data_IF_153059521854
#
_entry.id   IF_153059521854
#
_cell.length_a   1.000
_cell.length_b   1.000
_cell.length_c   1.000
_cell.angle_alpha   90.00
_cell.angle_beta   90.00
_cell.angle_gamma   90.00
#
_symmetry.space_group_name_H-M   'P 1'
#
loop_
_entity.id
_entity.type
_entity.pdbx_description
1 polymer ?
#
# COMPACT_ATOMS: atom_id res chain seq x y z
N UNK A 1 18.71 16.17 -13.50
CA UNK A 1 18.42 14.41 -13.30
C UNK A 1 18.41 13.41 -12.59
N UNK A 2 17.70 13.16 -11.86
CA UNK A 2 17.67 12.06 -10.85
C UNK A 2 17.26 10.51 -11.76
N UNK A 3 18.95 9.88 -12.12
CA UNK A 3 18.18 8.90 -12.89
C UNK A 3 18.59 7.83 -11.91
N UNK A 4 17.19 6.55 -12.26
CA UNK A 4 17.52 5.34 -11.10
C UNK A 4 17.33 4.79 -11.97
N UNK A 5 17.67 3.49 -12.33
CA UNK A 5 18.14 2.42 -13.58
C UNK A 5 18.09 1.01 -12.73
N UNK A 6 17.35 0.41 -12.55
CA UNK A 6 16.89 -1.05 -12.18
C UNK A 6 17.24 -2.14 -12.88
N UNK A 7 18.31 -3.19 -12.72
CA UNK A 7 18.94 -3.83 -13.75
C UNK A 7 19.64 -5.30 -12.46
N UNK A 8 19.31 -6.53 -13.49
CA UNK A 8 19.24 -7.16 -12.46
C UNK A 8 19.64 -7.50 -10.79
N UNK A 9 18.23 -6.80 -9.85
CA UNK A 9 18.79 -6.93 -8.83
C UNK A 9 19.61 -5.64 -7.91
N UNK A 10 19.88 -4.94 -8.72
CA UNK A 10 20.74 -3.56 -8.31
C UNK A 10 20.07 -2.09 -8.89
N UNK A 11 20.27 -1.11 -7.68
CA UNK A 11 19.73 0.45 -7.97
C UNK A 11 20.97 0.89 -8.50
N UNK A 12 20.84 1.27 -9.86
CA UNK A 12 21.82 2.11 -10.32
C UNK A 12 21.37 3.75 -10.18
N UNK A 13 21.86 4.68 -9.05
CA UNK A 13 21.68 5.76 -9.04
C UNK A 13 22.78 6.69 -9.38
N UNK A 14 22.76 7.91 -10.22
CA UNK A 14 23.01 8.74 -10.46
C UNK A 14 22.62 9.91 -9.24
N UNK A 15 23.99 10.27 -8.19
CA UNK A 15 23.83 11.15 -7.22
C UNK A 15 24.96 12.17 -7.18
N UNK A 16 24.72 13.14 -7.12
CA UNK A 16 25.94 14.39 -7.16
C UNK A 16 27.32 14.60 -7.90
N UNK A 17 27.16 14.05 -9.06
CA UNK A 17 28.12 13.17 -9.88
C UNK A 17 28.50 11.94 -9.82
N UNK A 18 28.20 11.34 -8.86
CA UNK A 18 28.68 9.66 -8.52
C UNK A 18 27.69 8.63 -9.08
N UNK A 19 27.78 7.57 -9.42
CA UNK A 19 27.48 6.21 -9.82
C UNK A 19 27.25 5.74 -8.60
N UNK A 20 26.29 5.17 -8.04
CA UNK A 20 26.36 4.21 -6.78
C UNK A 20 25.28 3.13 -7.28
N UNK A 21 26.18 1.79 -7.06
CA UNK A 21 25.43 0.81 -7.58
C UNK A 21 25.13 0.37 -5.68
N UNK A 22 23.99 0.22 -6.00
CA UNK A 22 23.47 -0.44 -4.44
C UNK A 22 22.35 -1.53 -4.88
N UNK A 23 22.83 -2.56 -3.65
CA UNK A 23 21.62 -3.77 -3.95
C UNK A 23 20.57 -2.78 -3.48
N UNK A 24 19.38 -3.48 -4.19
CA UNK A 24 17.95 -2.94 -4.23
C UNK A 24 18.07 -3.58 -2.21
N UNK A 25 17.64 -3.20 -1.47
CA UNK A 25 17.29 -3.93 -0.39
C UNK A 25 15.59 -4.57 -0.76
N UNK A 26 16.36 -5.78 -0.73
CA UNK A 26 14.90 -6.79 -0.90
C UNK A 26 14.07 -6.67 0.64
N UNK A 27 13.47 -5.72 0.80
CA UNK A 27 12.25 -5.34 1.19
C UNK A 27 11.70 -7.38 1.37
N UNK A 28 11.59 -8.06 2.45
CA UNK A 28 10.26 -9.12 2.87
C UNK A 28 9.57 -8.92 1.52
N UNK A 29 9.72 -9.68 0.63
CA UNK A 29 8.42 -9.51 -0.41
C UNK A 29 7.71 -10.83 0.37
N UNK A 30 6.69 -10.21 1.39
CA UNK A 30 5.76 -11.03 1.65
C UNK A 30 4.20 -10.25 0.52
N UNK A 31 3.45 -11.50 0.01
CA UNK A 31 2.13 -10.97 -0.45
C UNK A 31 1.17 -12.12 0.08
N UNK A 32 -0.29 -11.54 0.35
CA UNK A 32 -1.29 -12.44 0.80
C UNK A 32 -2.01 -12.00 -0.16
N UNK A 33 -2.68 -12.57 -0.92
CA UNK A 33 -4.27 -12.41 -1.92
C UNK A 33 -5.05 -12.37 -0.86
N UNK A 34 -5.85 -11.66 -1.29
CA UNK A 34 -7.53 -11.51 -0.48
C UNK A 34 -8.30 -11.17 -1.63
N UNK A 35 -9.27 -12.40 -1.24
CA UNK A 35 -10.88 -12.53 -2.38
C UNK A 35 -12.06 -11.98 -1.59
N UNK A 36 -11.99 -11.42 -0.89
CA UNK A 36 -13.36 -11.02 0.45
C UNK A 36 -13.29 -11.89 1.21
N UNK A 37 -12.34 -12.28 1.77
CA UNK A 37 -12.64 -13.12 3.21
C UNK A 37 -12.68 -11.80 4.19
N UNK A 38 -13.30 -12.64 5.43
CA UNK A 38 -13.83 -11.40 6.65
C UNK A 38 -12.09 -11.11 7.24
N UNK A 39 -11.54 -11.47 7.26
CA UNK A 39 -10.19 -12.12 8.30
C UNK A 39 -9.07 -12.56 6.88
N UNK A 40 -7.79 -11.83 7.24
CA UNK A 40 -6.84 -12.07 6.48
C UNK A 40 -5.63 -12.11 7.64
N UNK A 41 -5.18 -13.07 7.76
CA UNK A 41 -4.00 -13.36 8.20
C UNK A 41 -2.71 -12.68 7.29
N UNK A 42 -1.97 -12.12 7.80
CA UNK A 42 -0.93 -11.36 7.03
C UNK A 42 0.90 -12.54 7.17
N UNK A 43 0.65 -13.16 7.90
CA UNK A 43 1.57 -14.32 8.12
C UNK A 43 2.56 -13.60 9.19
N UNK A 44 3.51 -14.19 9.77
CA UNK A 44 4.37 -14.25 10.76
C UNK A 44 4.85 -12.92 10.97
N UNK A 45 4.54 -12.22 12.65
CA UNK A 45 4.77 -11.55 12.78
C UNK A 45 4.02 -9.56 12.17
N UNK A 46 3.09 -10.03 11.39
CA UNK A 46 2.44 -8.74 10.29
C UNK A 46 0.77 -8.81 10.93
N UNK A 47 0.50 -9.58 12.10
CA UNK A 47 -1.32 -9.45 12.24
C UNK A 47 -1.77 -10.02 11.13
N UNK A 48 -3.23 -9.46 11.19
CA UNK A 48 -4.27 -9.64 10.33
C UNK A 48 -5.40 -8.65 10.22
N UNK A 49 -5.77 -8.63 8.87
CA UNK A 49 -6.60 -7.64 8.98
C UNK A 49 -8.07 -8.17 8.61
N UNK A 50 -8.84 -7.25 9.34
CA UNK A 50 -10.39 -7.46 9.28
C UNK A 50 -11.15 -6.63 8.67
N UNK A 51 -12.06 -7.40 8.07
CA UNK A 51 -13.32 -6.30 7.37
C UNK A 51 -14.30 -6.38 8.43
N UNK A 52 -15.37 -5.08 8.48
CA UNK A 52 -16.22 -5.12 8.90
C UNK A 52 -17.51 -4.63 7.57
N UNK A 53 -18.31 -4.80 7.91
CA UNK A 53 -19.67 -4.38 6.71
C UNK A 53 -19.82 -2.35 7.56
N UNK A 54 -19.37 -2.03 6.25
CA UNK A 54 -20.13 -0.34 6.25
C UNK A 54 -21.12 0.27 5.26
N UNK A 55 -22.25 0.66 5.92
CA UNK A 55 -23.16 1.39 5.06
C UNK A 55 -22.75 2.62 5.11
N UNK A 56 -21.11 3.51 4.90
CA UNK A 56 -20.50 4.50 5.48
C UNK A 56 -19.60 4.83 4.11
N UNK A 57 -18.56 3.92 4.31
CA UNK A 57 -17.52 3.69 3.90
C UNK A 57 -16.49 2.36 3.63
N UNK A 58 -16.13 1.68 2.93
CA UNK A 58 -15.21 0.75 2.77
C UNK A 58 -14.77 0.24 1.24
N UNK A 59 -14.45 -0.86 0.89
CA UNK A 59 -14.29 -1.32 -0.54
C UNK A 59 -15.37 -1.85 -0.78
N UNK A 60 -15.93 -1.33 -2.23
CA UNK A 60 -17.49 -1.78 -2.93
C UNK A 60 -17.14 -3.29 -3.56
N UNK A 61 -18.39 -3.93 -3.04
CA UNK A 61 -18.08 -5.27 -3.17
C UNK A 61 -18.32 -6.28 -4.01
N UNK A 62 -18.85 -5.29 -5.02
CA UNK A 62 -18.97 -5.63 -6.82
C UNK A 62 -17.89 -5.55 -7.36
N UNK A 63 -16.62 -4.88 -6.54
CA UNK A 63 -15.30 -4.33 -7.45
C UNK A 63 -14.62 -5.55 -6.55
N UNK A 64 -14.74 -6.50 -5.60
CA UNK A 64 -14.05 -7.36 -4.72
C UNK A 64 -13.96 -9.11 -5.94
N UNK A 65 -14.86 -9.05 -6.48
CA UNK A 65 -15.28 -9.96 -7.32
C UNK A 65 -14.16 -10.07 -8.78
N UNK A 66 -13.71 -8.91 -9.28
CA UNK A 66 -13.09 -8.21 -10.44
C UNK A 66 -11.72 -8.09 -10.39
N UNK A 67 -11.67 -7.78 -9.17
CA UNK A 67 -9.89 -7.22 -8.78
C UNK A 67 -9.13 -8.30 -8.50
N UNK A 68 -7.63 -7.97 -8.78
CA UNK A 68 -6.49 -8.24 -8.39
C UNK A 68 -5.90 -7.87 -7.05
N UNK A 69 -6.66 -8.60 -5.42
CA UNK A 69 -6.14 -7.82 -4.49
C UNK A 69 -5.18 -9.03 -4.09
N UNK A 70 -4.63 -7.88 -3.31
CA UNK A 70 -2.93 -8.56 -2.67
C UNK A 70 -2.49 -7.25 -1.48
N UNK A 71 -2.52 -7.90 -0.31
CA UNK A 71 -1.43 -7.22 0.89
C UNK A 71 -0.40 -7.26 0.33
N UNK A 72 0.69 -6.09 0.48
CA UNK A 72 1.99 -6.35 0.16
C UNK A 72 2.44 -5.25 1.81
N UNK A 73 3.74 -5.33 1.26
CA UNK A 73 5.22 -4.46 1.81
C UNK A 73 4.61 -2.87 1.09
N UNK A 74 5.55 -1.94 1.33
CA UNK A 74 5.98 -0.26 0.98
C UNK A 74 6.84 -0.84 -0.12
N UNK A 75 6.55 -0.32 -1.41
CA UNK A 75 7.99 -0.43 -2.18
C UNK A 75 9.01 1.30 -2.28
N UNK A 76 8.08 2.19 -1.93
CA UNK A 76 8.12 3.76 -2.56
C UNK A 76 7.46 3.58 -3.88
N UNK A 77 7.43 5.08 -4.04
CA UNK A 77 7.04 5.46 -5.01
C UNK A 77 5.36 5.44 -5.24
N UNK A 78 4.88 4.83 -4.42
CA UNK A 78 2.82 4.76 -4.13
C UNK A 78 2.32 5.90 -4.08
N UNK A 79 1.47 5.60 -4.92
CA UNK A 79 0.74 7.06 -4.55
C UNK A 79 -0.99 6.88 -4.47
N UNK A 80 -1.71 7.57 -3.86
CA UNK A 80 -3.04 7.57 -3.64
C UNK A 80 -3.77 8.13 -3.12
N UNK A 81 -5.34 8.70 -4.03
CA UNK A 81 -6.03 9.74 -4.15
C UNK A 81 -7.40 9.31 -2.85
N UNK A 82 -7.30 10.33 -2.21
CA UNK A 82 -8.69 9.70 -0.60
C UNK A 82 -9.75 10.26 -1.03
N UNK A 83 -10.13 11.53 -2.18
CA UNK A 83 -11.61 12.06 -1.97
C UNK A 83 -11.79 12.36 -3.83
N UNK A 84 -13.32 11.92 -4.12
CA UNK A 84 -12.83 12.20 -5.74
C UNK A 84 -13.10 13.60 -5.84
N UNK A 85 -12.22 13.71 -6.95
CA UNK A 85 -11.76 15.34 -7.38
C UNK A 85 -10.53 15.75 -6.81
N UNK A 86 -10.37 15.14 -5.56
CA UNK A 86 -9.25 15.55 -4.68
C UNK A 86 -7.78 15.35 -5.50
N UNK A 87 -6.70 16.32 -5.15
CA UNK A 87 -5.29 15.71 -5.68
C UNK A 87 -4.76 13.97 -5.55
N UNK A 88 -3.94 13.71 -6.08
CA UNK A 88 -3.33 12.38 -6.06
C UNK A 88 -1.80 12.41 -4.68
N UNK A 89 -1.80 12.07 -4.03
CA UNK A 89 -0.61 12.09 -3.47
C UNK A 89 0.04 10.81 -2.85
N UNK A 90 1.70 11.26 -3.02
CA UNK A 90 2.36 10.73 -2.33
C UNK A 90 2.09 9.72 -0.99
N UNK A 91 2.53 8.69 -0.50
CA UNK A 91 1.99 7.86 0.33
C UNK A 91 3.30 8.32 1.40
N UNK A 92 4.72 8.39 0.75
CA UNK A 92 5.02 9.37 1.58
C UNK A 92 4.91 10.88 2.46
N UNK A 93 4.19 11.28 1.64
CA UNK A 93 3.79 12.73 2.10
C UNK A 93 2.64 12.22 3.15
N UNK A 94 1.63 11.56 2.84
CA UNK A 94 0.61 11.04 3.68
C UNK A 94 1.11 10.81 4.88
N UNK A 95 1.89 9.88 4.64
CA UNK A 95 2.55 9.26 5.99
C UNK A 95 3.54 10.62 6.94
N UNK A 96 3.88 11.03 6.39
CA UNK A 96 4.88 12.08 6.72
C UNK A 96 3.27 13.01 8.28
N UNK A 97 2.39 13.64 6.90
CA UNK A 97 1.44 14.67 7.43
C UNK A 97 0.66 14.03 8.61
N UNK A 98 0.27 12.53 8.85
CA UNK A 98 -0.04 11.69 9.83
C UNK A 98 0.91 11.37 10.60
N UNK A 99 2.06 11.64 10.76
CA UNK A 99 3.09 11.84 11.82
C UNK A 99 3.23 9.98 12.00
N UNK A 100 3.30 9.61 11.23
CA UNK A 100 3.95 8.28 11.39
C UNK A 100 5.12 7.58 11.03
N UNK A 101 5.63 6.99 12.69
CA UNK A 101 7.22 7.35 12.55
C UNK A 101 7.38 5.95 11.30
N UNK A 102 8.85 6.11 11.15
CA UNK A 102 9.42 5.62 9.78
C UNK A 102 9.53 4.06 10.11
N UNK A 103 9.89 3.78 11.92
CA UNK A 103 9.68 2.37 11.80
C UNK A 103 8.28 1.33 11.33
N UNK A 104 7.29 2.22 11.65
CA UNK A 104 5.49 2.06 11.31
C UNK A 104 5.36 2.14 10.10
N UNK A 105 6.20 2.60 9.41
CA UNK A 105 5.81 2.52 7.93
C UNK A 105 6.35 1.55 7.23
N UNK A 106 7.49 1.04 7.71
CA UNK A 106 7.54 -0.12 6.70
C UNK A 106 6.52 -1.34 6.73
N UNK A 107 6.21 -1.91 8.46
CA UNK A 107 5.30 -2.59 8.76
C UNK A 107 3.94 -2.48 7.96
N UNK A 108 3.58 -1.40 7.49
CA UNK A 108 2.18 -0.92 7.70
C UNK A 108 1.65 -2.10 6.03
N UNK A 109 0.93 -2.62 6.20
CA UNK A 109 0.53 -3.83 5.07
C UNK A 109 -0.48 -2.86 4.31
N UNK A 110 -0.49 -2.33 3.01
CA UNK A 110 -0.94 -1.90 1.80
C UNK A 110 -1.81 -2.57 1.00
N UNK A 111 -2.78 -2.36 0.88
CA UNK A 111 -4.22 -3.24 -0.52
C UNK A 111 -3.62 -2.79 -1.20
N UNK A 112 -3.42 -3.53 -2.41
CA UNK A 112 -3.59 -3.35 -3.88
C UNK A 112 -4.45 -4.43 -4.58
N UNK A 113 -5.28 -3.29 -6.00
CA UNK A 113 -5.63 -4.09 -6.85
C UNK A 113 -4.66 -4.04 -8.22
N UNK A 114 -4.07 -5.19 -8.71
CA UNK A 114 -2.69 -4.94 -9.27
C UNK A 114 -1.68 -4.30 -9.00
N UNK A 115 -1.44 -2.81 -9.85
CA UNK A 115 -0.58 -1.97 -9.29
C UNK A 115 -1.21 -0.97 -8.35
N UNK A 116 -2.31 -0.81 -8.16
CA UNK A 116 -2.93 -0.10 -7.74
C UNK A 116 -3.26 0.29 -6.27
N UNK A 117 -2.86 1.10 -5.51
CA UNK A 117 -3.31 1.10 -4.20
C UNK A 117 -4.31 1.89 -3.72
N UNK A 118 -4.38 0.81 -3.15
CA UNK A 118 -6.07 0.89 -3.13
C UNK A 118 -6.98 1.63 -1.00
N UNK A 119 -5.96 0.74 -0.10
CA UNK A 119 -6.05 0.73 0.94
C UNK A 119 -4.46 1.39 1.64
N UNK A 120 -5.05 2.64 2.92
CA UNK A 120 -3.85 2.40 3.42
C UNK A 120 -3.88 2.36 4.62
N UNK A 121 -3.44 1.12 6.18
CA UNK A 121 -3.74 1.77 7.49
C UNK A 121 -3.87 3.08 8.34
N UNK A 122 -4.75 3.11 9.01
CA UNK A 122 -5.11 5.19 9.49
C UNK A 122 -4.68 5.67 8.75
N UNK A 123 -4.86 5.99 7.51
CA UNK A 123 -4.97 6.96 6.47
C UNK A 123 -6.42 6.73 5.37
N UNK A 124 -6.82 5.90 5.08
CA UNK A 124 -7.87 5.24 4.24
C UNK A 124 -8.01 4.62 2.73
N UNK A 125 -9.35 4.64 2.30
CA UNK A 125 -9.25 4.09 0.97
C UNK A 125 -8.74 5.08 -0.24
N UNK A 126 -8.70 4.18 -0.90
CA UNK A 126 -8.87 4.82 -2.19
C UNK A 126 -9.80 5.42 -3.20
N UNK A 127 -10.30 7.03 -3.35
CA UNK A 127 -11.39 7.38 -3.83
C UNK A 127 -12.72 6.90 -4.46
N UNK A 128 -11.69 5.80 -5.87
CA UNK A 128 -12.35 5.27 -6.74
C UNK A 128 -12.79 4.20 -6.42
N UNK A 129 -12.47 3.45 -4.84
CA UNK A 129 -12.96 2.07 -4.68
C UNK A 129 -14.09 2.09 -3.24
N UNK A 130 -13.85 4.27 -2.57
CA UNK A 130 -14.88 4.09 -1.44
C UNK A 130 -16.18 3.73 -1.72
N UNK A 131 -16.44 3.25 -0.90
CA UNK A 131 -18.55 2.89 -1.10
C UNK A 131 -18.72 2.23 0.25
N UNK A 132 -20.08 2.42 -0.12
CA UNK A 132 -20.85 1.29 1.24
C UNK A 132 -20.17 0.12 1.06
N UNK A 133 -19.63 -0.86 1.50
CA UNK A 133 -19.04 -2.15 1.46
C UNK A 133 -17.85 -2.60 3.29
N UNK A 134 -16.88 -3.25 2.21
CA UNK A 134 -16.23 -3.58 3.15
C UNK A 134 -15.01 -2.62 3.66
N UNK A 135 -14.89 -2.52 5.09
CA UNK A 135 -14.15 -1.60 5.36
C UNK A 135 -12.98 -2.10 6.05
N UNK A 136 -11.80 -2.24 5.89
CA UNK A 136 -10.34 -2.92 6.49
C UNK A 136 -9.73 -2.21 7.84
N UNK A 137 -9.84 -3.14 8.62
CA UNK A 137 -8.66 -2.80 9.81
C UNK A 137 -7.41 -3.15 10.17
N UNK A 138 -6.60 -2.71 10.21
CA UNK A 138 -5.51 -3.95 10.61
C UNK A 138 -5.02 -4.60 12.34
N UNK A 139 -4.66 -5.20 12.80
CA UNK A 139 -4.22 -5.23 14.04
C UNK A 139 -3.21 -6.33 13.67
N UNK A 140 -2.29 -5.71 14.41
CA UNK A 140 -0.83 -6.03 14.16
C UNK A 140 -0.25 -6.70 15.31
#
# INVERSE_FOLDING_TARGET
ARVLLLHGGRAIVRHRGRVIVEAVPQVDSWEVSWHGERVVPLGEGRGEVRFAESAEEGIATERIAAGHWRFGPRAGGERIRLRPGGPTRTLKNLLQEHAVPAWRRARLPLLFDGDRLVWVPGIGIAADYRAPGLLPTWHP
#
